data_IF_188373582857
#
_entry.id   IF_188373582857
#
_cell.length_a   1.000
_cell.length_b   1.000
_cell.length_c   1.000
_cell.angle_alpha   90.00
_cell.angle_beta   90.00
_cell.angle_gamma   90.00
#
_symmetry.space_group_name_H-M   'P 1'
#
loop_
_entity.id
_entity.type
_entity.pdbx_description
1 polymer ?
#
# COMPACT_ATOMS: atom_id res chain seq x y z
N UNK A 1 -17.71 -52.63 26.57
CA UNK A 1 -16.40 -52.91 27.20
C UNK A 1 -15.77 -51.65 27.34
N UNK A 2 -16.75 -50.79 28.76
CA UNK A 2 -16.47 -50.78 30.02
C UNK A 2 -14.99 -50.67 30.57
N UNK A 3 -14.84 -49.49 31.10
CA UNK A 3 -14.58 -48.85 32.61
C UNK A 3 -14.43 -47.50 32.56
N UNK A 4 -15.35 -46.80 33.35
CA UNK A 4 -15.47 -45.72 34.38
C UNK A 4 -14.54 -46.27 35.90
N UNK A 5 -14.44 -45.41 36.88
CA UNK A 5 -14.38 -45.08 38.04
C UNK A 5 -13.38 -43.84 38.53
N UNK A 6 -13.82 -42.43 38.91
CA UNK A 6 -14.39 -42.17 39.85
C UNK A 6 -13.40 -42.01 41.38
N UNK A 7 -14.05 -40.97 41.67
CA UNK A 7 -13.55 -40.45 43.34
C UNK A 7 -12.68 -39.54 43.48
N UNK A 8 -12.38 -38.57 44.76
CA UNK A 8 -13.17 -37.94 44.79
C UNK A 8 -13.09 -36.86 45.48
N UNK A 9 -13.74 -35.86 46.28
CA UNK A 9 -13.24 -34.81 47.15
C UNK A 9 -12.37 -34.96 48.20
N UNK A 10 -12.00 -33.17 48.33
CA UNK A 10 -12.16 -32.62 49.52
C UNK A 10 -11.77 -30.97 49.75
N UNK A 11 -12.58 -30.18 50.40
CA UNK A 11 -12.69 -29.32 50.73
C UNK A 11 -11.45 -28.78 51.49
N UNK A 12 -11.23 -27.36 51.87
CA UNK A 12 -10.59 -27.12 52.69
C UNK A 12 -11.05 -25.02 52.86
N UNK A 13 -12.16 -24.98 53.70
CA UNK A 13 -12.40 -23.94 54.29
C UNK A 13 -11.42 -23.00 55.49
N UNK A 14 -11.24 -22.22 54.97
CA UNK A 14 -10.81 -21.30 56.63
C UNK A 14 -11.12 -20.06 56.61
N UNK A 15 -12.27 -19.71 57.33
CA UNK A 15 -12.59 -18.02 57.91
C UNK A 15 -11.97 -18.23 58.95
N UNK A 16 -11.88 -17.11 59.79
CA UNK A 16 -11.83 -16.20 60.63
C UNK A 16 -10.43 -15.14 61.30
N UNK A 17 -11.20 -14.03 61.94
CA UNK A 17 -11.98 -13.62 62.68
C UNK A 17 -11.28 -12.07 62.63
N UNK A 18 -11.96 -11.04 63.13
CA UNK A 18 -12.09 -10.03 63.39
C UNK A 18 -11.92 -10.10 65.00
N UNK A 19 -11.14 -9.07 65.46
CA UNK A 19 -11.39 -8.44 66.94
C UNK A 19 -10.11 -7.39 67.83
N UNK A 20 -10.16 -6.22 67.78
CA UNK A 20 -9.77 -5.01 68.99
C UNK A 20 -8.19 -5.47 69.28
N UNK A 21 -7.87 -4.30 69.02
CA UNK A 21 -7.98 -2.62 70.28
C UNK A 21 -7.52 -1.63 69.89
N UNK A 22 -8.24 -0.58 70.88
CA UNK A 22 -8.44 0.29 70.54
C UNK A 22 -7.28 0.86 71.97
N UNK A 23 -6.60 1.96 71.88
CA UNK A 23 -6.35 2.96 72.99
C UNK A 23 -5.46 4.21 72.51
N UNK A 24 -5.53 5.50 72.50
CA UNK A 24 -5.18 6.47 73.01
C UNK A 24 -3.46 6.70 72.89
N UNK A 25 -3.22 8.03 72.29
CA UNK A 25 -1.85 8.67 72.96
C UNK A 25 -1.58 10.10 72.23
N UNK A 26 -2.19 11.11 72.62
CA UNK A 26 -2.51 12.59 71.88
C UNK A 26 -1.01 12.99 72.56
N UNK A 27 0.14 13.08 71.44
CA UNK A 27 1.09 14.53 71.58
C UNK A 27 1.48 15.61 70.15
N UNK A 28 0.95 16.33 70.12
CA UNK A 28 0.35 17.29 68.84
C UNK A 28 2.03 17.85 68.76
N UNK A 29 2.49 17.83 67.36
CA UNK A 29 3.34 18.77 67.04
C UNK A 29 3.55 19.27 65.76
N UNK A 30 3.35 20.37 65.99
CA UNK A 30 2.98 21.56 64.54
C UNK A 30 3.78 21.43 63.79
N UNK A 31 3.67 20.75 62.65
CA UNK A 31 4.94 20.83 61.24
C UNK A 31 3.70 21.87 60.25
N UNK A 32 4.94 22.45 59.91
CA UNK A 32 4.13 23.84 58.88
C UNK A 32 3.67 22.73 57.55
N UNK A 33 2.74 22.31 56.96
CA UNK A 33 2.56 22.13 55.27
C UNK A 33 2.72 22.57 54.66
N UNK A 34 4.09 22.76 53.82
CA UNK A 34 3.92 23.68 52.95
C UNK A 34 2.69 22.73 51.42
N UNK A 35 2.47 23.77 50.36
CA UNK A 35 1.62 22.72 49.48
C UNK A 35 2.70 21.78 48.71
N UNK A 36 2.57 20.91 49.05
CA UNK A 36 2.62 19.46 48.73
C UNK A 36 2.44 19.43 47.31
N UNK A 37 2.66 19.64 45.81
CA UNK A 37 2.83 19.90 44.53
C UNK A 37 2.07 18.30 44.49
N UNK A 38 1.07 18.30 44.38
CA UNK A 38 0.31 16.84 43.64
C UNK A 38 0.65 16.83 42.10
N UNK A 39 1.86 15.95 42.35
CA UNK A 39 2.05 15.54 40.92
C UNK A 39 1.23 14.50 40.39
N UNK A 40 0.04 14.98 39.62
CA UNK A 40 -0.75 14.58 38.82
C UNK A 40 0.27 13.29 37.85
N UNK A 41 0.81 12.20 39.08
CA UNK A 41 0.59 11.23 37.53
C UNK A 41 -0.16 11.21 36.69
N UNK A 42 -0.24 11.76 36.10
CA UNK A 42 -1.17 12.02 34.38
C UNK A 42 -0.91 10.34 33.92
N UNK A 43 -1.99 9.79 34.06
CA UNK A 43 -2.33 8.20 32.88
C UNK A 43 -1.69 8.39 31.80
N UNK A 44 -0.62 8.27 31.83
CA UNK A 44 -0.02 7.73 30.28
C UNK A 44 -0.49 6.75 29.50
N UNK A 45 -1.89 7.15 29.27
CA UNK A 45 -2.58 6.42 28.10
C UNK A 45 -1.52 6.67 26.97
N UNK A 46 -0.80 6.27 26.26
CA UNK A 46 0.12 6.19 25.05
C UNK A 46 -1.14 6.93 24.21
N UNK A 47 -0.22 8.04 23.49
CA UNK A 47 -1.22 8.69 22.58
C UNK A 47 -1.45 7.47 21.23
N UNK A 48 -2.23 7.35 21.11
CA UNK A 48 -2.74 6.67 19.44
C UNK A 48 -3.26 6.74 18.54
N UNK A 49 -2.85 6.83 17.63
CA UNK A 49 -3.75 7.15 15.91
C UNK A 49 -4.26 5.60 15.63
N UNK A 50 -5.37 5.47 15.25
CA UNK A 50 -6.06 4.24 14.24
C UNK A 50 -6.02 4.75 12.92
N UNK A 51 -5.57 3.50 12.14
CA UNK A 51 -5.79 3.61 10.98
C UNK A 51 -6.31 2.96 10.38
N UNK A 52 -7.57 2.71 9.59
CA UNK A 52 -8.44 2.17 8.62
C UNK A 52 -7.69 1.25 7.45
N UNK A 53 -7.76 0.03 7.17
CA UNK A 53 -6.90 -0.38 5.84
C UNK A 53 -7.71 -1.15 5.40
N UNK A 54 -8.40 -1.30 4.20
CA UNK A 54 -9.09 -2.01 3.28
C UNK A 54 -7.92 -2.78 1.95
N UNK A 55 -7.67 -4.47 2.18
CA UNK A 55 -6.96 -4.53 1.10
C UNK A 55 -7.05 -6.45 1.04
N UNK A 56 -6.89 -6.79 -0.01
CA UNK A 56 -7.27 -8.58 -0.75
C UNK A 56 -6.61 -9.39 0.32
N UNK A 57 -7.12 -9.71 1.27
CA UNK A 57 -6.59 -10.71 2.12
C UNK A 57 -6.71 -11.91 1.07
N UNK A 58 -7.59 -12.39 0.88
CA UNK A 58 -8.48 -13.41 0.25
C UNK A 58 -8.47 -12.87 -1.38
N UNK A 59 -8.71 -13.75 -2.12
CA UNK A 59 -8.79 -14.37 -3.77
C UNK A 59 -7.60 -14.13 -4.73
N UNK A 60 -7.67 -13.61 -5.61
CA UNK A 60 -6.63 -13.91 -7.04
C UNK A 60 -5.59 -12.55 -6.78
N UNK A 61 -6.06 -11.65 -5.67
CA UNK A 61 -5.33 -10.67 -5.95
C UNK A 61 -4.57 -10.19 -4.00
N UNK A 62 -4.83 -11.66 -3.37
CA UNK A 62 -4.39 -11.95 -2.49
C UNK A 62 -2.73 -11.44 -1.61
N UNK A 63 -1.79 -12.33 -3.10
CA UNK A 63 -0.39 -11.81 -3.02
C UNK A 63 -0.08 -10.44 -2.44
N UNK A 64 -0.87 -9.22 -3.35
CA UNK A 64 -0.68 -8.11 -3.41
C UNK A 64 -0.82 -7.28 -2.70
N UNK A 65 -2.21 -7.68 -1.71
CA UNK A 65 -2.78 -7.15 -0.44
C UNK A 65 -2.05 -7.69 0.82
N UNK A 66 -1.67 -8.61 0.57
CA UNK A 66 -0.82 -9.31 2.57
C UNK A 66 0.66 -8.81 1.91
N UNK A 67 1.28 -8.76 0.34
CA UNK A 67 2.80 -8.44 0.78
C UNK A 67 3.28 -6.78 1.34
N UNK A 68 1.97 -5.71 0.75
CA UNK A 68 1.68 -4.62 1.31
C UNK A 68 1.80 -4.36 2.55
N UNK A 69 0.57 -5.13 2.75
CA UNK A 69 0.24 -5.08 4.69
C UNK A 69 1.76 -5.20 5.42
N UNK A 70 2.32 -6.68 5.01
CA UNK A 70 3.08 -7.22 5.91
C UNK A 70 4.15 -6.06 5.69
N UNK A 71 4.52 -5.19 4.60
CA UNK A 71 5.30 -4.22 4.60
C UNK A 71 5.69 -2.66 5.54
N UNK A 72 3.98 -2.66 5.62
CA UNK A 72 3.58 -1.37 6.22
C UNK A 72 3.40 -1.99 7.79
N UNK A 73 2.84 -2.81 8.56
CA UNK A 73 2.90 -3.22 9.73
C UNK A 73 3.91 -3.84 10.07
N UNK A 74 5.07 -4.20 9.75
CA UNK A 74 5.92 -4.25 9.74
C UNK A 74 7.21 -2.89 10.11
N UNK A 75 6.95 -1.63 9.40
CA UNK A 75 7.29 -0.67 9.82
C UNK A 75 6.90 -0.21 10.98
N UNK A 76 5.86 -0.21 11.44
CA UNK A 76 4.57 0.45 12.66
C UNK A 76 4.91 -0.65 13.68
N UNK A 77 4.97 -1.93 13.74
CA UNK A 77 5.32 -2.68 14.66
C UNK A 77 6.73 -2.09 15.50
N UNK A 78 7.68 -2.02 14.07
CA UNK A 78 9.38 -1.60 14.55
C UNK A 78 9.24 -0.38 15.76
N UNK A 79 8.79 0.61 15.24
CA UNK A 79 8.09 2.07 15.52
C UNK A 79 7.52 1.92 16.88
N UNK A 80 6.93 0.94 17.21
CA UNK A 80 5.46 0.88 17.83
C UNK A 80 6.38 0.32 19.74
N UNK A 81 7.49 -1.08 18.96
CA UNK A 81 8.34 -1.30 20.13
C UNK A 81 9.24 -0.28 20.83
N UNK A 82 9.43 0.83 19.93
CA UNK A 82 10.40 1.50 20.70
C UNK A 82 8.99 2.87 21.21
N UNK A 83 8.21 2.61 21.23
CA UNK A 83 7.45 3.66 22.53
C UNK A 83 6.70 4.17 21.05
N UNK A 84 6.38 4.07 19.82
CA UNK A 84 5.74 5.14 18.78
C UNK A 84 6.89 6.09 18.10
N UNK A 85 6.02 6.89 17.46
CA UNK A 85 6.59 7.91 16.52
C UNK A 85 6.08 9.58 17.49
N UNK A 86 7.68 9.68 18.51
CA UNK A 86 6.93 10.87 19.15
C UNK A 86 6.65 10.49 20.43
N UNK A 87 6.11 9.13 20.97
CA UNK A 87 5.02 8.69 21.84
C UNK A 87 3.75 8.40 21.09
N UNK A 88 3.09 8.48 19.72
CA UNK A 88 2.22 8.01 19.61
C UNK A 88 2.50 6.89 18.88
N UNK A 89 1.25 6.10 19.26
CA UNK A 89 1.38 4.49 19.29
C UNK A 89 0.63 4.69 18.19
N UNK A 90 0.79 3.77 16.78
CA UNK A 90 0.26 3.65 15.61
C UNK A 90 -1.04 2.28 15.46
N UNK A 91 -2.35 2.11 15.05
CA UNK A 91 -2.32 1.06 15.13
C UNK A 91 -3.28 0.67 13.71
N UNK A 92 -2.93 -0.24 13.29
CA UNK A 92 -4.00 -0.88 11.50
C UNK A 92 -4.62 -1.42 11.96
N UNK A 93 -6.18 -1.30 11.40
CA UNK A 93 -7.29 -2.39 11.34
C UNK A 93 -7.49 -2.48 10.22
N UNK A 94 -7.66 -3.99 9.59
CA UNK A 94 -7.92 -4.07 8.40
C UNK A 94 -8.66 -5.17 8.47
N UNK A 95 -9.13 -4.58 7.14
CA UNK A 95 -10.38 -5.53 6.44
C UNK A 95 -10.05 -6.37 4.98
N UNK A 96 -10.51 -7.31 5.14
CA UNK A 96 -10.52 -7.83 3.54
C UNK A 96 -11.63 -7.47 2.76
N UNK A 97 -11.45 -7.02 1.51
CA UNK A 97 -12.26 -6.45 0.39
C UNK A 97 -12.14 -7.75 -0.52
N UNK A 98 -11.35 -8.81 -0.47
CA UNK A 98 -10.72 -9.75 -2.19
C UNK A 98 -10.85 -9.37 -3.41
N UNK A 99 -10.39 -7.83 -3.28
CA UNK A 99 -10.63 -6.75 -4.22
C UNK A 99 -11.58 -6.65 -4.80
N UNK A 100 -12.54 -6.48 -4.34
CA UNK A 100 -14.11 -5.84 -4.96
C UNK A 100 -14.02 -4.45 -3.80
N UNK A 101 -14.05 -4.08 -5.16
CA UNK A 101 -14.54 -2.65 -5.34
C UNK A 101 -15.57 -1.96 -4.13
N UNK A 102 -16.90 -2.60 -4.02
CA UNK A 102 -17.71 -2.43 -3.62
C UNK A 102 -17.45 -3.18 -1.91
N UNK A 103 -16.51 -3.86 -1.62
CA UNK A 103 -16.66 -4.68 -0.33
C UNK A 103 -15.33 -3.33 0.45
N UNK A 104 -14.65 -2.81 -0.79
CA UNK A 104 -13.79 -1.82 0.05
C UNK A 104 -14.54 -0.13 -0.06
N UNK A 105 -15.33 0.21 -0.41
CA UNK A 105 -16.48 1.32 -0.01
C UNK A 105 -17.74 1.08 1.47
N UNK A 106 -17.77 -0.16 1.72
CA UNK A 106 -18.12 -0.65 2.62
C UNK A 106 -16.94 -0.84 3.91
N UNK A 107 -16.24 -1.23 3.37
CA UNK A 107 -15.00 -1.05 4.72
C UNK A 107 -14.69 0.40 5.27
N UNK A 108 -14.42 1.17 4.06
CA UNK A 108 -13.67 2.72 4.13
C UNK A 108 -15.36 3.01 4.67
N UNK A 109 -16.58 2.73 5.16
CA UNK A 109 -17.68 3.62 5.40
C UNK A 109 -17.40 3.22 6.65
N UNK A 110 -17.08 1.81 7.10
CA UNK A 110 -17.09 1.28 8.07
C UNK A 110 -15.90 1.95 9.38
N UNK A 111 -14.83 1.95 8.69
CA UNK A 111 -13.79 2.72 9.46
C UNK A 111 -13.99 4.21 9.71
N UNK A 112 -14.94 5.50 8.78
CA UNK A 112 -15.04 6.24 9.19
C UNK A 112 -16.34 6.70 10.15
N UNK A 113 -17.09 5.36 10.28
CA UNK A 113 -18.08 5.74 11.20
C UNK A 113 -17.06 5.56 12.56
N UNK A 114 -16.71 4.52 12.51
CA UNK A 114 -15.75 3.29 13.89
C UNK A 114 -14.69 5.07 14.46
N UNK A 115 -14.72 6.35 13.44
CA UNK A 115 -13.83 7.34 13.82
C UNK A 115 -12.54 7.15 13.78
N UNK A 116 -12.15 6.30 12.33
CA UNK A 116 -10.79 6.26 12.61
C UNK A 116 -9.57 7.65 12.08
N UNK A 117 -8.67 7.43 12.33
CA UNK A 117 -7.82 9.27 12.38
C UNK A 117 -7.74 9.29 10.52
N UNK A 118 -7.27 7.99 9.87
CA UNK A 118 -6.95 8.73 8.86
C UNK A 118 -7.42 6.65 7.98
N UNK A 119 -7.90 6.63 6.54
CA UNK A 119 -7.92 5.21 6.13
C UNK A 119 -6.56 5.54 5.39
N UNK A 120 -5.70 4.58 5.17
CA UNK A 120 -4.54 3.84 5.19
C UNK A 120 -4.01 2.97 3.79
N UNK A 121 -3.75 3.10 2.83
CA UNK A 121 -3.01 1.73 2.41
C UNK A 121 -4.09 0.57 1.92
N UNK A 122 -5.12 1.43 1.47
CA UNK A 122 -6.34 0.18 0.14
C UNK A 122 -5.55 0.19 -1.06
N UNK A 123 -5.85 -1.12 -1.54
CA UNK A 123 -5.48 -1.73 -2.34
C UNK A 123 -6.31 -1.93 -3.56
N UNK A 124 -5.92 -1.88 -4.33
CA UNK A 124 -6.65 -1.51 -5.93
C UNK A 124 -7.65 -0.49 -6.35
N UNK A 125 -6.95 0.10 -7.53
CA UNK A 125 -7.37 1.11 -8.37
C UNK A 125 -8.92 1.60 -8.19
N UNK A 126 -9.81 0.62 -8.67
CA UNK A 126 -11.28 0.37 -8.07
C UNK A 126 -11.61 0.57 -6.73
N UNK A 127 -10.60 -0.30 -5.99
CA UNK A 127 -11.01 -0.33 -4.55
C UNK A 127 -10.92 0.96 -4.14
N UNK A 128 -10.04 1.69 -4.06
CA UNK A 128 -9.54 3.14 -3.71
C UNK A 128 -10.24 4.47 -4.57
N UNK A 129 -11.29 3.86 -5.64
CA UNK A 129 -11.80 5.10 -5.89
C UNK A 129 -13.34 5.05 -5.54
N UNK A 130 -13.65 3.62 -5.37
CA UNK A 130 -14.60 2.94 -4.64
C UNK A 130 -14.87 4.02 -3.14
N UNK A 131 -14.20 3.68 -2.42
CA UNK A 131 -13.42 4.14 -1.12
C UNK A 131 -13.89 5.50 -0.92
N UNK A 132 -12.96 6.33 -1.43
CA UNK A 132 -12.85 7.59 -1.75
C UNK A 132 -14.38 8.35 -2.21
N UNK A 133 -15.18 7.65 -3.24
CA UNK A 133 -16.43 7.81 -3.51
C UNK A 133 -17.27 7.94 -2.20
N UNK A 134 -17.65 6.73 -1.96
CA UNK A 134 -18.30 6.44 -0.21
C UNK A 134 -18.23 7.10 0.96
N UNK A 135 -17.06 7.87 1.08
CA UNK A 135 -16.91 8.60 2.24
C UNK A 135 -16.26 10.27 1.90
N UNK A 136 -16.10 10.43 0.52
CA UNK A 136 -16.01 11.57 0.39
C UNK A 136 -16.71 12.96 1.41
N UNK A 137 -17.85 12.90 1.73
CA UNK A 137 -18.59 13.51 2.67
C UNK A 137 -18.57 13.74 3.71
N UNK A 138 -17.40 12.85 4.81
CA UNK A 138 -16.89 13.03 5.42
C UNK A 138 -15.19 13.48 5.65
N UNK A 139 -14.85 13.55 4.44
CA UNK A 139 -13.63 13.96 4.10
C UNK A 139 -12.52 13.13 4.47
N UNK A 140 -12.39 12.16 4.74
CA UNK A 140 -11.32 11.47 5.54
C UNK A 140 -9.84 11.68 5.27
N UNK A 141 -9.14 11.70 5.95
CA UNK A 141 -7.43 11.80 5.51
C UNK A 141 -7.80 10.35 4.83
N UNK A 142 -7.06 9.84 3.23
CA UNK A 142 -6.89 8.98 2.47
C UNK A 142 -5.56 8.94 2.13
N UNK A 143 -4.58 8.35 3.19
CA UNK A 143 -3.33 7.61 3.11
C UNK A 143 -2.59 7.31 2.02
N UNK A 144 -1.93 7.01 1.35
CA UNK A 144 -0.87 6.11 0.69
C UNK A 144 -1.94 5.01 -0.10
N UNK A 145 -3.47 5.19 -0.84
CA UNK A 145 -3.44 4.13 -1.83
C UNK A 145 -2.96 3.64 -2.55
N UNK A 146 -2.57 2.26 -2.53
CA UNK A 146 -2.10 1.43 -3.61
C UNK A 146 -2.73 1.57 -4.68
N UNK A 147 -3.55 1.93 -5.42
CA UNK A 147 -4.50 2.68 -6.42
C UNK A 147 -3.68 3.67 -7.29
N UNK A 148 -3.77 3.19 -8.65
CA UNK A 148 -2.75 4.15 -10.15
C UNK A 148 -3.61 5.24 -10.38
N UNK A 149 -5.12 5.09 -10.05
CA UNK A 149 -6.32 6.35 -10.14
C UNK A 149 -5.42 7.75 -10.50
N UNK A 150 -5.79 8.26 -11.65
CA UNK A 150 -5.01 9.62 -11.66
C UNK A 150 -6.30 10.71 -11.22
N UNK A 151 -7.77 10.05 -11.33
CA UNK A 151 -8.74 10.53 -10.23
C UNK A 151 -8.45 11.29 -8.94
N UNK A 152 -7.85 10.37 -8.36
CA UNK A 152 -7.40 10.71 -6.80
C UNK A 152 -6.36 11.61 -6.27
N UNK A 153 -5.45 11.78 -7.96
CA UNK A 153 -4.37 13.10 -7.85
C UNK A 153 -5.35 14.01 -8.65
N UNK A 154 -6.56 14.50 -8.51
CA UNK A 154 -6.81 15.91 -9.35
C UNK A 154 -6.52 16.97 -8.02
N UNK A 155 -6.11 18.02 -8.78
CA UNK A 155 -6.18 19.58 -7.97
C UNK A 155 -6.98 19.70 -6.62
N UNK A 156 -8.16 19.41 -6.74
CA UNK A 156 -9.20 19.86 -6.12
C UNK A 156 -9.02 18.52 -5.03
N UNK A 157 -8.86 17.49 -5.17
CA UNK A 157 -8.80 16.78 -3.75
C UNK A 157 -7.67 16.96 -2.89
N UNK A 158 -8.27 17.45 -1.66
CA UNK A 158 -7.31 17.93 -0.64
C UNK A 158 -7.18 16.80 -0.12
N UNK A 159 -7.64 15.83 0.27
CA UNK A 159 -7.51 14.72 1.38
C UNK A 159 -6.97 13.35 0.85
N UNK A 160 -6.60 13.15 0.07
CA UNK A 160 -5.37 11.89 -0.41
C UNK A 160 -4.28 12.41 -0.99
N UNK A 161 -3.34 11.61 -0.08
CA UNK A 161 -2.07 11.63 -0.11
C UNK A 161 -1.33 10.24 -0.92
N UNK A 162 -0.79 10.72 -2.14
CA UNK A 162 -0.39 9.59 -3.33
C UNK A 162 0.78 9.44 -2.43
N UNK A 163 1.48 8.37 -2.30
CA UNK A 163 3.23 7.64 -2.30
C UNK A 163 3.57 7.42 -3.52
N UNK A 164 2.73 6.77 -4.46
CA UNK A 164 3.06 6.19 -5.92
C UNK A 164 2.69 7.28 -6.99
N UNK A 165 2.85 6.91 -7.78
CA UNK A 165 2.68 7.95 -9.30
C UNK A 165 1.78 7.18 -10.41
N UNK A 166 0.74 8.14 -10.47
CA UNK A 166 -0.29 7.86 -11.24
C UNK A 166 -0.25 6.78 -12.21
N UNK A 167 -1.38 6.63 -13.28
CA UNK A 167 -1.53 5.64 -14.48
C UNK A 167 -0.75 6.38 -15.79
N UNK A 168 -0.89 7.86 -15.29
CA UNK A 168 -0.96 8.87 -16.85
C UNK A 168 0.90 9.02 -16.57
N UNK A 169 1.30 8.72 -15.37
CA UNK A 169 3.01 8.51 -14.84
C UNK A 169 3.59 7.90 -15.62
N UNK A 170 3.52 6.68 -14.93
CA UNK A 170 4.19 4.84 -15.68
C UNK A 170 3.59 5.12 -17.07
N UNK A 171 2.63 5.72 -17.66
CA UNK A 171 2.22 5.47 -18.76
C UNK A 171 3.41 6.30 -19.82
N UNK A 172 2.91 7.53 -19.68
CA UNK A 172 4.85 8.68 -20.27
C UNK A 172 5.65 7.38 -20.16
N UNK A 173 6.15 6.97 -18.95
CA UNK A 173 7.82 6.57 -19.31
C UNK A 173 7.86 5.26 -20.08
N UNK A 174 6.69 4.80 -19.85
CA UNK A 174 6.60 3.41 -20.84
C UNK A 174 6.07 3.76 -22.36
N UNK A 175 5.67 5.22 -22.39
CA UNK A 175 5.27 5.39 -24.06
C UNK A 175 6.66 6.20 -24.56
N UNK A 176 7.51 6.73 -24.13
CA UNK A 176 8.73 7.69 -23.95
C UNK A 176 9.83 6.49 -24.21
N UNK A 177 9.68 4.85 -23.69
CA UNK A 177 10.67 4.20 -23.88
C UNK A 177 10.64 3.48 -24.78
N UNK A 178 9.12 2.98 -25.20
CA UNK A 178 9.32 2.48 -26.89
C UNK A 178 8.74 3.37 -28.10
N UNK A 179 9.10 4.63 -27.96
CA UNK A 179 9.65 6.09 -28.31
C UNK A 179 11.31 5.68 -28.76
N UNK A 180 12.18 5.85 -27.43
CA UNK A 180 13.09 5.58 -27.72
C UNK A 180 13.79 4.86 -28.62
N UNK A 181 12.80 3.00 -28.58
CA UNK A 181 13.31 1.97 -29.14
C UNK A 181 12.93 2.14 -30.76
N UNK A 182 12.16 2.73 -31.21
CA UNK A 182 11.87 3.27 -32.32
C UNK A 182 10.59 2.12 -32.71
N UNK A 183 10.07 2.02 -31.68
CA UNK A 183 8.39 1.18 -31.54
C UNK A 183 7.49 2.20 -31.78
N UNK A 184 6.79 2.37 -32.50
CA UNK A 184 5.57 3.40 -32.84
C UNK A 184 4.10 2.53 -33.22
N UNK A 185 4.37 1.35 -33.60
CA UNK A 185 3.31 0.36 -33.42
C UNK A 185 2.82 -0.59 -32.36
N UNK A 186 2.32 0.70 -31.20
CA UNK A 186 2.38 0.21 -29.88
C UNK A 186 0.18 0.09 -29.91
N UNK A 187 0.67 -0.80 -29.23
CA UNK A 187 -1.04 -1.71 -28.76
C UNK A 187 -1.54 -1.83 -27.20
N UNK A 188 -2.57 -1.80 -26.99
CA UNK A 188 -2.77 -1.91 -25.48
C UNK A 188 -3.87 -3.14 -25.54
N UNK A 189 -3.38 -4.09 -24.40
CA UNK A 189 -4.16 -5.31 -23.76
C UNK A 189 -4.22 -4.77 -21.81
N UNK A 190 -5.58 -4.46 -21.77
CA UNK A 190 -6.18 -4.34 -20.70
C UNK A 190 -7.42 -4.84 -20.10
N UNK A 191 -7.59 -4.75 -18.83
CA UNK A 191 -8.91 -5.44 -18.02
C UNK A 191 -10.36 -4.50 -18.60
N UNK A 192 -11.22 -4.80 -18.26
CA UNK A 192 -12.61 -4.42 -18.07
C UNK A 192 -13.18 -3.77 -17.08
N UNK A 193 -12.30 -2.88 -16.67
CA UNK A 193 -11.92 -2.43 -15.13
C UNK A 193 -11.62 -0.99 -15.06
N UNK A 194 -12.07 0.13 -13.93
CA UNK A 194 -11.01 1.26 -13.64
C UNK A 194 -10.25 1.32 -14.10
N UNK A 195 -8.82 0.02 -13.52
CA UNK A 195 -7.27 0.48 -13.97
C UNK A 195 -6.82 0.24 -15.40
N UNK A 196 -7.83 -0.55 -15.58
CA UNK A 196 -7.37 -0.99 -17.53
C UNK A 196 -7.90 -0.06 -18.60
N UNK A 197 -8.98 0.74 -18.15
CA UNK A 197 -9.39 1.43 -18.48
C UNK A 197 -9.18 2.77 -18.55
N UNK A 198 -8.05 2.68 -17.38
CA UNK A 198 -7.66 4.56 -17.06
C UNK A 198 -6.16 4.38 -17.91
N UNK A 199 -5.60 3.15 -17.71
CA UNK A 199 -4.23 2.96 -18.30
C UNK A 199 -4.17 2.82 -19.75
N UNK A 200 -5.41 2.44 -20.88
CA UNK A 200 -5.71 2.60 -21.75
C UNK A 200 -5.78 4.00 -21.93
N UNK A 201 -6.45 5.05 -21.35
CA UNK A 201 -6.83 6.12 -21.63
C UNK A 201 -5.26 6.82 -21.49
N UNK A 202 -4.06 6.75 -20.16
CA UNK A 202 -3.49 6.77 -20.04
C UNK A 202 -2.10 7.21 -20.99
N UNK A 203 -2.27 5.84 -21.85
CA UNK A 203 -1.10 5.53 -22.71
C UNK A 203 -1.85 6.17 -24.21
N UNK A 204 -2.83 6.24 -24.36
CA UNK A 204 -3.18 7.08 -25.54
C UNK A 204 -3.32 8.77 -25.15
N UNK A 205 -3.32 9.28 -23.75
CA UNK A 205 -2.73 10.38 -24.22
C UNK A 205 -1.25 10.68 -23.70
N UNK A 206 -0.31 9.26 -23.55
CA UNK A 206 1.40 9.87 -23.67
C UNK A 206 1.58 9.89 -24.63
N UNK A 207 0.93 9.11 -26.16
CA UNK A 207 1.01 9.00 -27.60
C UNK A 207 0.61 10.23 -27.89
N UNK A 208 -0.30 11.18 -27.36
CA UNK A 208 -0.19 12.27 -27.93
C UNK A 208 0.51 13.67 -27.66
N UNK A 209 1.00 13.72 -26.07
CA UNK A 209 1.75 14.32 -25.34
C UNK A 209 3.12 14.36 -25.66
N UNK A 210 3.83 12.96 -26.63
CA UNK A 210 4.59 12.72 -27.09
C UNK A 210 4.75 13.25 -28.60
N UNK A 211 3.61 13.01 -28.76
CA UNK A 211 3.29 13.72 -31.09
C UNK A 211 3.98 12.24 -31.24
N UNK A 212 3.29 11.11 -31.38
CA UNK A 212 3.46 9.95 -31.78
C UNK A 212 2.42 9.42 -32.39
N UNK A 213 2.89 8.31 -33.28
CA UNK A 213 1.43 7.88 -33.83
C UNK A 213 0.52 7.39 -32.60
N UNK A 214 -0.98 7.36 -33.34
CA UNK A 214 -1.78 6.84 -31.86
C UNK A 214 -1.84 5.35 -32.03
N UNK A 215 -2.26 4.61 -30.98
CA UNK A 215 -2.51 3.19 -30.95
C UNK A 215 -3.16 2.38 -32.19
N UNK A 216 -2.18 1.77 -32.43
CA UNK A 216 -2.63 0.30 -33.63
C UNK A 216 -3.75 -0.75 -33.41
N UNK A 217 -4.00 -0.94 -32.13
CA UNK A 217 -5.30 -1.52 -31.47
C UNK A 217 -5.53 -1.27 -30.11
N UNK A 218 -6.34 -1.61 -29.57
CA UNK A 218 -6.98 -2.00 -28.47
C UNK A 218 -7.40 -3.22 -28.02
N UNK A 219 -7.61 -4.03 -26.90
CA UNK A 219 -8.04 -5.47 -26.85
C UNK A 219 -8.42 -5.35 -24.94
N UNK A 220 -9.76 -4.93 -24.43
CA UNK A 220 -10.21 -5.53 -23.10
C UNK A 220 -10.44 -7.31 -23.10
N UNK A 221 -10.19 -7.82 -21.61
CA UNK A 221 -10.60 -8.88 -21.21
C UNK A 221 -11.73 -8.55 -19.75
N UNK A 222 -12.32 -9.85 -19.61
CA UNK A 222 -12.45 -10.09 -18.00
C UNK A 222 -11.43 -9.69 -16.85
N UNK A 223 -11.66 -8.67 -15.68
CA UNK A 223 -10.54 -9.12 -14.61
C UNK A 223 -10.28 -10.00 -14.43
N UNK A 224 -8.87 -10.10 -13.92
CA UNK A 224 -8.30 -11.61 -13.54
C UNK A 224 -8.73 -12.87 -14.19
N UNK A 225 -8.22 -12.44 -15.29
CA UNK A 225 -9.14 -14.18 -16.22
C UNK A 225 -8.34 -14.15 -17.00
N UNK A 226 -8.16 -15.57 -17.40
CA UNK A 226 -7.80 -16.63 -18.48
C UNK A 226 -8.53 -16.57 -19.67
N UNK A 227 -9.82 -15.50 -20.03
CA UNK A 227 -10.15 -15.75 -20.99
C UNK A 227 -9.56 -14.48 -22.01
N UNK A 228 -8.93 -14.61 -22.82
CA UNK A 228 -7.88 -13.59 -23.44
C UNK A 228 -7.94 -13.68 -25.05
N UNK A 229 -8.44 -14.82 -25.14
CA UNK A 229 -8.33 -15.41 -26.74
C UNK A 229 -8.89 -13.51 -27.91
N UNK A 230 -9.99 -13.72 -27.35
CA UNK A 230 -10.62 -12.90 -28.47
C UNK A 230 -9.69 -11.24 -28.50
N UNK A 231 -9.11 -10.70 -27.11
CA UNK A 231 -7.82 -9.62 -26.92
C UNK A 231 -6.79 -10.35 -27.66
N UNK A 232 -6.39 -11.71 -27.72
CA UNK A 232 -5.22 -12.19 -28.57
C UNK A 232 -5.22 -11.98 -30.50
N UNK A 233 -6.46 -12.39 -30.73
CA UNK A 233 -7.23 -12.49 -31.70
C UNK A 233 -7.31 -10.92 -32.54
N UNK A 234 -7.80 -10.02 -31.62
CA UNK A 234 -7.56 -9.10 -32.07
C UNK A 234 -6.02 -7.91 -32.27
N UNK A 235 -5.37 -8.36 -31.35
CA UNK A 235 -4.06 -7.33 -31.40
C UNK A 235 -3.11 -7.75 -32.19
N UNK A 236 -3.21 -9.46 -32.73
CA UNK A 236 -2.42 -10.03 -33.31
C UNK A 236 -2.68 -9.72 -34.98
N UNK A 237 -3.89 -9.19 -35.49
CA UNK A 237 -4.44 -8.87 -37.07
C UNK A 237 -3.77 -7.61 -37.12
N UNK A 238 -3.45 -6.31 -36.09
CA UNK A 238 -2.90 -5.31 -36.14
C UNK A 238 -1.31 -5.18 -36.21
N UNK A 239 -0.80 -6.25 -35.90
CA UNK A 239 1.07 -6.59 -35.74
C UNK A 239 1.85 -5.33 -35.37
N UNK A 240 1.48 -5.58 -33.90
CA UNK A 240 1.73 -4.27 -32.90
C UNK A 240 3.54 -4.44 -32.78
N UNK A 241 3.99 -4.01 -32.79
CA UNK A 241 5.73 -4.40 -32.12
C UNK A 241 6.04 -3.99 -31.07
N UNK A 242 5.20 -3.28 -29.98
CA UNK A 242 4.89 -3.19 -28.56
C UNK A 242 3.81 -3.71 -28.06
N UNK A 243 3.08 -4.46 -26.94
CA UNK A 243 2.17 -4.78 -26.18
C UNK A 243 2.45 -3.98 -24.64
N UNK A 244 1.53 -3.16 -24.59
CA UNK A 244 1.35 -2.56 -23.14
C UNK A 244 -0.09 -3.16 -22.72
N UNK A 245 0.70 -3.96 -21.23
CA UNK A 245 -0.25 -4.32 -20.74
C UNK A 245 -0.68 -3.49 -19.52
N UNK A 246 -2.38 -3.88 -19.14
CA UNK A 246 -2.65 -2.98 -17.82
C UNK A 246 -3.67 -3.94 -17.25
N UNK A 247 -3.32 -4.65 -16.95
CA UNK A 247 -4.04 -6.42 -16.06
C UNK A 247 -3.64 -6.76 -14.72
N UNK A 248 -4.32 -7.18 -14.26
CA UNK A 248 -3.59 -8.13 -13.15
C UNK A 248 -2.59 -9.68 -13.82
N UNK A 249 -1.74 -10.31 -12.60
CA UNK A 249 -0.75 -10.77 -13.21
C UNK A 249 -1.11 -12.43 -14.04
N UNK A 250 -2.65 -12.70 -13.69
CA UNK A 250 -3.01 -13.73 -14.26
C UNK A 250 -3.17 -13.49 -15.68
N UNK A 251 -3.93 -12.57 -16.08
CA UNK A 251 -4.65 -11.56 -17.45
C UNK A 251 -2.93 -11.70 -18.27
N UNK A 252 -2.24 -11.12 -17.56
CA UNK A 252 -1.16 -10.51 -18.33
C UNK A 252 -0.03 -11.93 -18.49
N UNK A 253 -0.25 -12.97 -17.83
CA UNK A 253 0.51 -14.00 -17.96
C UNK A 253 -0.16 -14.94 -18.77
N UNK A 254 -1.46 -15.17 -19.13
CA UNK A 254 -2.35 -16.32 -19.99
C UNK A 254 -2.20 -15.31 -21.39
N UNK A 255 -2.54 -13.66 -21.45
CA UNK A 255 -2.41 -13.17 -22.63
C UNK A 255 -0.96 -13.57 -22.99
N UNK A 256 0.26 -13.17 -22.41
CA UNK A 256 1.95 -13.07 -22.83
C UNK A 256 1.80 -14.85 -23.64
N UNK A 257 1.39 -15.85 -22.82
CA UNK A 257 1.80 -17.43 -23.33
C UNK A 257 0.88 -17.56 -24.59
N UNK A 258 -0.38 -16.97 -24.62
CA UNK A 258 -1.16 -17.66 -26.01
C UNK A 258 -0.89 -16.34 -26.88
N UNK A 259 -0.26 -15.27 -27.05
CA UNK A 259 0.56 -14.17 -27.83
C UNK A 259 1.69 -14.86 -28.33
N UNK A 260 2.45 -15.09 -27.75
CA UNK A 260 3.84 -15.74 -28.02
C UNK A 260 3.43 -17.55 -29.01
N UNK A 261 2.37 -17.96 -28.40
CA UNK A 261 2.12 -19.07 -29.04
C UNK A 261 1.69 -18.84 -30.86
N UNK A 262 0.89 -17.70 -30.73
CA UNK A 262 0.77 -16.98 -31.99
C UNK A 262 1.60 -16.31 -32.79
N UNK A 263 2.73 -16.14 -32.59
CA UNK A 263 3.97 -16.33 -33.20
C UNK A 263 4.32 -14.45 -33.00
N UNK A 264 4.10 -13.78 -31.84
CA UNK A 264 4.43 -12.71 -31.70
C UNK A 264 5.59 -12.64 -30.86
N UNK A 265 6.82 -11.55 -31.73
CA UNK A 265 7.85 -12.10 -31.21
C UNK A 265 8.16 -10.40 -30.36
N UNK A 266 7.59 -9.50 -30.19
CA UNK A 266 6.83 -8.21 -30.17
C UNK A 266 7.77 -7.87 -28.58
N UNK A 267 7.94 -7.13 -27.98
CA UNK A 267 7.86 -6.56 -26.49
C UNK A 267 6.81 -6.48 -25.51
N UNK A 268 6.37 -7.00 -24.25
CA UNK A 268 5.69 -7.07 -23.67
C UNK A 268 6.09 -5.82 -22.92
N UNK A 269 5.02 -4.74 -22.10
CA UNK A 269 5.83 -4.03 -21.13
C UNK A 269 4.38 -3.81 -20.35
N UNK A 270 4.77 -3.59 -19.01
CA UNK A 270 3.61 -3.80 -18.01
C UNK A 270 3.45 -2.60 -16.88
N UNK A 271 2.38 -2.12 -16.43
CA UNK A 271 2.18 -1.28 -15.35
C UNK A 271 2.61 -1.96 -14.16
N UNK A 272 3.41 -1.06 -12.90
CA UNK A 272 4.30 -1.25 -12.00
C UNK A 272 2.92 -2.38 -11.12
N UNK A 273 1.88 -2.06 -11.03
CA UNK A 273 0.54 -2.57 -10.16
C UNK A 273 0.24 -4.28 -10.60
N UNK A 274 0.92 -4.78 -11.72
CA UNK A 274 0.91 -6.15 -12.01
C UNK A 274 1.71 -6.96 -11.43
N UNK A 275 2.59 -6.42 -10.91
CA UNK A 275 4.11 -7.36 -9.79
C UNK A 275 4.66 -8.09 -10.20
N UNK A 276 5.54 -7.71 -10.38
CA UNK A 276 7.05 -8.71 -10.71
C UNK A 276 6.42 -10.51 -10.19
N UNK A 277 7.07 -10.30 -9.01
CA UNK A 277 6.97 -11.72 -8.48
C UNK A 277 5.71 -12.70 -8.72
N UNK A 278 4.37 -12.13 -8.47
CA UNK A 278 2.69 -13.02 -9.09
C UNK A 278 3.13 -13.24 -10.54
N UNK A 279 3.57 -12.02 -11.49
CA UNK A 279 3.71 -12.46 -12.95
C UNK A 279 5.13 -13.87 -12.90
N UNK A 280 5.71 -13.47 -12.08
CA UNK A 280 7.46 -14.39 -12.22
C UNK A 280 6.30 -16.00 -12.31
N UNK A 281 5.58 -15.66 -10.88
CA UNK A 281 4.93 -17.14 -10.42
C UNK A 281 4.05 -18.07 -11.44
N UNK A 282 3.17 -16.95 -11.89
CA UNK A 282 2.18 -17.40 -12.88
C UNK A 282 3.28 -17.32 -14.55
N UNK A 283 4.55 -17.36 -14.56
CA UNK A 283 4.62 -17.18 -16.25
C UNK A 283 6.13 -18.30 -16.15
N UNK A 284 6.69 -18.57 -14.93
CA UNK A 284 7.59 -18.94 -14.54
C UNK A 284 8.90 -18.65 -15.84
N UNK A 285 9.71 -19.58 -16.26
CA UNK A 285 11.09 -18.79 -17.31
C UNK A 285 10.23 -18.09 -18.36
N UNK A 286 9.14 -17.88 -18.71
CA UNK A 286 8.45 -16.88 -19.54
C UNK A 286 8.16 -15.71 -19.30
N UNK A 287 8.74 -15.34 -18.37
CA UNK A 287 8.67 -14.37 -17.80
C UNK A 287 9.57 -13.55 -18.55
N UNK A 288 11.03 -13.81 -19.32
CA UNK A 288 11.97 -13.33 -19.90
C UNK A 288 11.56 -12.46 -21.04
N UNK A 289 12.37 -11.17 -20.96
CA UNK A 289 12.32 -9.92 -21.61
C UNK A 289 10.99 -9.32 -21.58
N UNK A 290 10.10 -9.19 -20.76
CA UNK A 290 8.89 -8.75 -20.30
C UNK A 290 9.93 -7.88 -19.50
N UNK A 291 9.20 -6.07 -19.86
CA UNK A 291 9.22 -4.85 -19.00
C UNK A 291 8.59 -4.32 -18.72
N UNK A 292 8.76 -4.17 -16.85
CA UNK A 292 7.54 -3.69 -16.23
C UNK A 292 8.09 -2.29 -15.62
N UNK A 293 7.18 -1.40 -15.40
CA UNK A 293 7.33 0.29 -14.63
C UNK A 293 7.50 -0.41 -13.16
N UNK A 294 8.60 0.39 -12.56
CA UNK A 294 8.61 0.27 -11.09
C UNK A 294 8.66 1.96 -10.57
N UNK A 295 7.95 1.52 -9.37
CA UNK A 295 7.03 3.24 -8.69
C UNK A 295 8.58 3.21 -7.50
N UNK A 296 8.74 2.06 -6.87
CA UNK A 296 9.69 2.12 -5.48
C UNK A 296 10.63 1.47 -5.98
N UNK A 297 12.16 1.38 -5.17
CA UNK A 297 13.29 1.27 -5.52
C UNK A 297 13.46 -0.36 -5.26
N UNK A 298 13.91 -1.55 -6.33
CA UNK A 298 14.00 -2.53 -6.09
C UNK A 298 14.69 -2.84 -4.70
N UNK A 299 13.41 -3.97 -3.81
CA UNK A 299 13.97 -4.28 -2.93
C UNK A 299 15.11 -4.88 -2.23
N UNK A 300 16.08 -5.19 -3.72
CA UNK A 300 17.47 -5.80 -3.46
C UNK A 300 18.51 -4.41 -3.58
N UNK A 301 18.17 -3.93 -3.62
CA UNK A 301 19.08 -2.81 -4.04
C UNK A 301 19.81 -1.94 -2.54
N UNK A 302 20.46 -3.14 -2.03
CA UNK A 302 21.41 -3.17 -0.94
C UNK A 302 22.33 -1.65 -0.56
N UNK A 303 22.68 -0.76 -1.95
CA UNK A 303 23.25 0.12 -1.64
C UNK A 303 22.19 1.24 -1.22
N UNK A 304 21.17 0.92 -1.10
CA UNK A 304 20.54 2.44 -0.30
C UNK A 304 19.67 2.36 1.17
N UNK A 305 20.42 3.02 1.44
CA UNK A 305 19.97 3.26 3.71
C UNK A 305 18.37 2.64 3.84
N UNK A 306 17.69 3.02 2.43
CA UNK A 306 16.28 3.01 3.18
C UNK A 306 15.91 1.24 3.03
N UNK A 307 16.50 0.77 2.08
CA UNK A 307 15.99 -0.57 1.22
C UNK A 307 17.51 -1.73 2.48
N UNK A 308 18.22 -1.10 3.23
CA UNK A 308 19.18 -1.77 4.06
C UNK A 308 18.04 -1.76 5.65
N UNK A 309 17.51 -0.89 5.62
CA UNK A 309 16.44 -0.47 7.02
C UNK A 309 15.05 -1.71 6.77
N UNK A 310 14.67 -1.15 5.55
CA UNK A 310 14.07 -2.93 5.01
C UNK A 310 14.51 -3.96 5.65
N UNK A 311 15.53 -4.39 5.10
CA UNK A 311 15.95 -5.58 4.48
C UNK A 311 16.35 -6.05 6.41
N UNK A 312 16.99 -5.08 6.83
CA UNK A 312 17.08 -5.75 8.57
C UNK A 312 16.05 -6.05 9.47
N UNK A 313 14.58 -5.53 9.44
CA UNK A 313 13.21 -5.42 9.87
C UNK A 313 12.85 -6.99 9.31
N UNK A 314 12.90 -6.78 7.36
CA UNK A 314 12.34 -8.03 7.00
C UNK A 314 13.14 -9.08 7.38
N UNK A 315 14.02 -9.61 7.72
CA UNK A 315 14.93 -10.55 8.79
C UNK A 315 15.09 -11.06 9.71
N UNK A 316 13.88 -10.48 10.71
CA UNK A 316 12.96 -10.82 11.52
C UNK A 316 11.42 -11.10 11.53
N UNK A 317 11.24 -11.83 10.41
CA UNK A 317 10.07 -11.94 9.72
C UNK A 317 10.41 -12.92 8.91
N UNK A 318 9.35 -13.90 8.50
CA UNK A 318 8.74 -15.37 7.95
C UNK A 318 8.48 -14.69 6.36
N UNK A 319 8.94 -13.13 5.95
CA UNK A 319 7.92 -12.95 4.83
C UNK A 319 9.30 -12.69 4.09
N UNK A 320 8.58 -12.38 2.65
CA UNK A 320 9.39 -12.39 1.50
C UNK A 320 9.49 -10.71 0.93
N UNK A 321 10.94 -10.45 0.83
CA UNK A 321 11.06 -9.29 -0.12
C UNK A 321 10.48 -8.94 -1.36
N UNK A 322 9.74 -8.16 -1.41
CA UNK A 322 8.80 -7.83 -2.55
C UNK A 322 8.74 -6.13 -2.87
N UNK A 323 8.76 -5.65 -4.48
CA UNK A 323 8.00 -4.75 -4.65
C UNK A 323 6.78 -4.13 -4.30
N UNK A 324 6.02 -4.66 -3.45
CA UNK A 324 4.35 -4.44 -2.98
C UNK A 324 4.71 -4.09 -1.26
N UNK A 325 6.00 -4.97 -0.77
CA UNK A 325 6.05 -5.12 0.28
C UNK A 325 6.94 -3.86 0.55
N UNK A 326 8.15 -3.46 -0.46
CA UNK A 326 8.46 -2.17 0.64
C UNK A 326 7.76 -0.56 -0.15
N UNK A 327 6.59 -1.23 -0.99
CA UNK A 327 5.78 0.40 -0.96
C UNK A 327 5.46 0.11 -0.22
N UNK A 328 4.60 -0.90 0.86
CA UNK A 328 4.10 -0.69 2.30
C UNK A 328 5.28 -0.07 3.12
N UNK A 329 6.18 -0.66 3.27
CA UNK A 329 6.89 -0.11 4.06
C UNK A 329 7.16 1.12 3.80
N UNK A 330 7.23 1.90 2.84
CA UNK A 330 7.86 3.82 2.37
C UNK A 330 6.73 4.09 2.83
N UNK A 331 4.87 3.75 2.70
CA UNK A 331 3.72 4.58 3.34
C UNK A 331 3.77 4.53 4.46
N UNK A 332 4.13 3.71 4.83
CA UNK A 332 3.79 3.09 6.91
C UNK A 332 4.95 4.41 7.58
N UNK A 333 6.38 4.41 6.57
CA UNK A 333 7.21 5.24 6.81
C UNK A 333 6.75 6.90 6.82
N UNK A 334 6.32 7.24 5.63
CA UNK A 334 6.19 8.42 5.48
C UNK A 334 4.93 8.69 6.33
N UNK A 335 3.96 7.85 6.16
CA UNK A 335 2.91 8.47 7.59
C UNK A 335 3.42 8.84 8.84
N UNK A 336 4.74 7.87 9.19
CA UNK A 336 5.41 8.22 10.38
C UNK A 336 5.87 9.46 10.68
N UNK A 337 6.37 10.31 9.39
CA UNK A 337 6.79 11.70 8.99
C UNK A 337 5.62 12.39 9.38
N UNK A 338 5.22 12.28 8.85
CA UNK A 338 3.78 13.01 8.78
C UNK A 338 3.35 12.90 10.75
N UNK A 339 3.17 11.99 11.52
CA UNK A 339 2.97 12.21 12.97
C UNK A 339 4.33 13.02 13.46
N UNK A 340 5.05 12.88 13.16
CA UNK A 340 6.50 13.39 13.67
C UNK A 340 6.32 15.15 13.69
N UNK A 341 6.02 14.89 12.38
CA UNK A 341 5.72 16.60 12.13
C UNK A 341 4.93 17.02 12.78
N UNK A 342 3.42 16.77 12.76
CA UNK A 342 2.30 17.26 13.56
C UNK A 342 2.59 17.00 15.05
N UNK A 343 3.46 16.37 15.43
CA UNK A 343 3.74 16.78 17.12
C UNK A 343 4.34 18.01 17.49
N UNK A 344 5.63 17.80 16.22
CA UNK A 344 6.88 18.56 16.74
C UNK A 344 5.89 20.35 16.63
N UNK A 345 5.42 20.42 15.80
CA UNK A 345 4.20 21.41 15.13
C UNK A 345 3.59 21.87 16.03
N UNK A 346 2.66 20.95 16.58
CA UNK A 346 1.49 21.68 17.47
C UNK A 346 1.34 20.94 19.11
N UNK A 347 2.09 19.58 19.44
CA UNK A 347 2.33 18.88 20.53
C UNK A 347 1.33 17.90 20.48
N UNK A 348 0.70 17.87 19.86
CA UNK A 348 -0.16 16.47 19.45
C UNK A 348 -0.87 16.66 18.13
N UNK A 349 -1.65 15.15 17.81
CA UNK A 349 -1.61 14.37 16.90
C UNK A 349 -3.24 14.54 16.60
N UNK A 350 -3.78 15.40 15.28
CA UNK A 350 -4.96 15.30 15.11
C UNK A 350 -5.23 15.27 13.84
N UNK A 351 -6.44 15.00 12.81
CA UNK A 351 -6.70 15.33 11.43
C UNK A 351 -5.84 16.38 11.23
N UNK A 352 -6.04 17.36 11.43
CA UNK A 352 -5.46 19.00 10.66
C UNK A 352 -4.04 19.12 10.87
N UNK A 353 -3.47 18.40 11.62
CA UNK A 353 -2.43 18.73 11.96
C UNK A 353 -1.72 17.40 10.93
N UNK A 354 -1.83 16.51 10.79
CA UNK A 354 -1.68 15.09 9.93
C UNK A 354 -2.08 15.63 8.55
N UNK A 355 -2.59 16.76 8.34
CA UNK A 355 -2.93 17.02 6.56
C UNK A 355 -1.83 18.00 6.75
N UNK A 356 -1.72 19.13 7.14
CA UNK A 356 -0.72 20.46 7.72
C UNK A 356 0.21 19.81 7.25
N UNK A 357 0.93 18.37 7.83
CA UNK A 357 2.52 17.59 7.89
C UNK A 357 2.54 16.94 6.48
N UNK A 358 1.31 16.25 6.17
CA UNK A 358 1.29 15.83 4.96
C UNK A 358 1.77 16.75 3.71
N UNK A 359 0.87 17.47 3.35
CA UNK A 359 0.99 19.29 2.36
C UNK A 359 2.45 19.40 2.80
N UNK A 360 3.66 19.64 3.45
CA UNK A 360 4.20 20.28 3.71
C UNK A 360 5.45 19.31 3.51
N UNK A 361 5.44 18.05 3.33
CA UNK A 361 6.11 16.98 2.61
C UNK A 361 6.33 16.81 1.01
N UNK A 362 7.52 18.13 0.57
CA UNK A 362 7.14 18.14 -0.85
C UNK A 362 8.69 17.65 -1.44
N UNK A 363 9.32 17.42 -0.27
CA UNK A 363 10.73 16.90 -0.61
C UNK A 363 11.38 16.03 0.36
N UNK A 364 10.38 14.81 0.94
CA UNK A 364 11.09 14.19 1.94
C UNK A 364 12.04 12.92 1.54
N UNK A 365 13.30 12.73 2.61
CA UNK A 365 14.32 11.72 2.12
C UNK A 365 14.33 10.79 2.59
N UNK A 366 14.01 9.85 2.73
CA UNK A 366 14.09 8.03 3.31
C UNK A 366 14.96 7.73 3.20
N UNK A 367 16.47 8.07 2.91
CA UNK A 367 17.64 7.33 3.22
C UNK A 367 17.86 6.60 1.06
N UNK A 368 17.76 7.82 0.02
CA UNK A 368 17.43 7.65 -1.13
C UNK A 368 16.42 7.51 -2.34
N UNK A 369 15.46 7.20 -1.44
CA UNK A 369 14.48 7.32 -2.09
C UNK A 369 13.45 8.98 -1.25
N UNK A 370 12.96 9.90 -2.67
CA UNK A 370 12.43 10.98 -1.80
C UNK A 370 10.79 10.40 -2.48
N UNK A 371 10.02 11.34 -1.11
CA UNK A 371 8.43 11.42 -1.34
C UNK A 371 8.40 12.73 -1.38
N UNK A 372 7.15 13.28 -2.52
CA UNK A 372 6.77 14.53 -2.36
C UNK A 372 5.15 14.30 -2.17
N UNK A 373 4.30 14.52 -0.98
CA UNK A 373 2.90 14.20 -1.25
C UNK A 373 2.01 15.84 -1.46
N UNK A 374 2.98 16.59 -1.88
CA UNK A 374 2.51 17.81 -2.06
C UNK A 374 1.98 17.92 -3.60
N UNK A 375 2.79 17.32 -4.24
CA UNK A 375 2.77 17.47 -6.17
C UNK A 375 1.79 16.17 -6.10
N UNK A 376 0.49 17.15 -7.09
CA UNK A 376 -1.02 16.59 -7.76
C UNK A 376 -0.67 16.29 -9.07
N UNK A 377 -0.04 16.53 -9.34
CA UNK A 377 0.42 16.09 -11.08
C UNK A 377 1.72 16.06 -11.48
N UNK A 378 2.05 15.14 -12.90
CA UNK A 378 3.51 14.74 -13.34
C UNK A 378 5.06 16.00 -13.26
N UNK A 379 4.56 16.80 -12.12
CA UNK A 379 5.71 17.54 -11.60
C UNK A 379 6.20 17.25 -10.38
N UNK A 380 6.18 15.92 -9.77
CA UNK A 380 6.65 15.04 -9.26
C UNK A 380 7.75 14.36 -9.73
N UNK A 381 9.44 14.69 -9.27
CA UNK A 381 10.21 13.66 -9.60
C UNK A 381 9.74 12.37 -9.23
N UNK A 382 8.50 11.47 -9.30
CA UNK A 382 8.61 10.41 -8.99
C UNK A 382 9.68 9.69 -9.74
N UNK A 383 10.83 8.64 -8.95
CA UNK A 383 11.61 7.56 -9.61
C UNK A 383 10.69 6.32 -10.40
N UNK A 384 10.16 6.63 -11.89
CA UNK A 384 9.64 5.49 -12.55
C UNK A 384 10.89 4.72 -13.07
N UNK A 385 11.12 3.43 -12.68
CA UNK A 385 11.89 2.88 -13.74
C UNK A 385 11.53 1.67 -14.43
N UNK A 386 12.29 1.96 -15.60
CA UNK A 386 11.88 0.32 -16.79
C UNK A 386 12.61 -0.58 -16.32
N UNK A 387 12.65 -2.02 -15.84
CA UNK A 387 13.11 -2.92 -15.83
C UNK A 387 13.09 -3.77 -16.35
N UNK A 388 14.00 -5.23 -17.24
CA UNK A 388 13.50 -5.60 -17.95
C UNK A 388 13.74 -7.44 -16.98
N UNK A 389 13.09 -8.11 -17.04
CA UNK A 389 13.06 -9.43 -16.32
C UNK A 389 13.71 -10.32 -17.09
N UNK A 390 14.82 -11.21 -16.51
CA UNK A 390 14.94 -12.25 -16.92
C UNK A 390 14.33 -13.29 -16.95
N UNK A 391 14.85 -14.53 -17.24
CA UNK A 391 13.85 -16.28 -17.06
C UNK A 391 14.11 -17.17 -15.85
N UNK A 392 15.53 -16.37 -15.04
CA UNK A 392 15.22 -16.41 -13.81
C UNK A 392 14.65 -15.42 -12.98
N UNK A 393 13.55 -14.86 -13.01
CA UNK A 393 13.30 -13.35 -12.46
C UNK A 393 14.10 -12.41 -11.93
N UNK A 394 15.28 -12.32 -12.32
CA UNK A 394 16.11 -11.44 -12.10
C UNK A 394 15.56 -10.09 -12.65
N UNK A 395 15.79 -8.71 -12.08
CA UNK A 395 15.99 -7.49 -12.58
C UNK A 395 17.11 -6.85 -12.89
N UNK A 396 16.93 -6.39 -14.23
CA UNK A 396 17.75 -5.95 -15.04
C UNK A 396 17.53 -4.49 -15.42
N UNK A 397 18.51 -3.24 -15.32
CA UNK A 397 17.90 -2.45 -15.47
C UNK A 397 18.88 -1.39 -16.52
#
# INVERSE_FOLDING_TARGET
MLWLLLFDDTENFMTIDRRYFLINGIVGTACFAGPAARAQSGKTGGRKIVLGQSVPLTGAADQIGLAYLNGAKMYFDSVNQKNGVSGVKIEVRTLDDGYSATKAAANATTFVNEGVDALFGFVGTASCDAAYAATIAQAPLFFAPFGASDALRAPDIASVFNVRPGLADEAYKIVRHCATLGQDRIAVFAEDDAMGRGGLAAVAQALIDLKLPPLVGSALSPVNSDKVDAAVAALMKVQPQAIIQVSLFNSSAAFIRKTRAAGYGGQFLNFSVVGIDPLFSALGKEIGGVVMSQVVPSPRSVGMPLIKEYLGLLDQTDHIASYESIEGYIAARAFSEGVRRSVADTGKVDRGGLKKAFESMSDYNMGGFRVNLKAKKYESVRVIDLVTITPDGKVLR
#
